data_IF_677592197015
#
_entry.id   IF_677592197015
#
_cell.length_a   1.000
_cell.length_b   1.000
_cell.length_c   1.000
_cell.angle_alpha   90.00
_cell.angle_beta   90.00
_cell.angle_gamma   90.00
#
_symmetry.space_group_name_H-M   'P 1'
#
loop_
_entity.id
_entity.type
_entity.pdbx_description
1 polymer ?
#
# COMPACT_ATOMS: atom_id res chain seq x y z
N UNK A 1 -5.92 9.98 -10.20
CA UNK A 1 -5.39 9.48 -9.15
C UNK A 1 -6.22 8.30 -8.96
N UNK A 2 -5.90 7.37 -8.54
CA UNK A 2 -6.23 5.91 -8.21
C UNK A 2 -6.80 5.56 -7.34
N UNK A 3 -7.81 5.05 -6.95
CA UNK A 3 -8.43 5.27 -5.99
C UNK A 3 -8.77 3.61 -5.23
N UNK A 4 -8.01 3.04 -4.66
CA UNK A 4 -7.73 1.80 -4.58
C UNK A 4 -8.73 0.93 -4.15
N UNK A 5 -8.69 -0.17 -4.32
CA UNK A 5 -9.99 -1.28 -3.92
C UNK A 5 -9.73 -1.87 -2.74
N UNK A 6 -10.25 -1.91 -1.97
CA UNK A 6 -10.39 -3.18 -0.34
C UNK A 6 -10.15 -4.79 -1.23
N UNK A 7 -9.12 -4.66 -0.40
CA UNK A 7 -8.48 -6.31 -0.65
C UNK A 7 -8.08 -6.41 -1.78
N UNK A 8 -7.99 -5.49 -3.14
CA UNK A 8 -7.03 -5.55 -3.98
C UNK A 8 -5.48 -5.51 -3.78
N UNK A 9 -4.84 -6.10 -4.49
CA UNK A 9 -3.28 -6.10 -4.63
C UNK A 9 -2.88 -5.17 -5.63
N UNK A 10 -1.46 -4.55 -5.23
CA UNK A 10 -0.66 -3.55 -6.06
C UNK A 10 0.58 -3.78 -5.96
N UNK A 11 1.31 -3.40 -7.29
CA UNK A 11 3.19 -3.08 -7.06
C UNK A 11 2.83 -1.88 -6.72
N UNK A 12 3.69 -2.02 -5.70
CA UNK A 12 4.29 -0.33 -5.53
C UNK A 12 6.30 -0.24 -4.93
N UNK A 13 6.02 0.98 -6.04
CA UNK A 13 7.75 1.49 -5.64
C UNK A 13 7.70 2.12 -4.76
N UNK A 14 8.84 1.59 -4.01
CA UNK A 14 9.26 2.66 -2.94
C UNK A 14 10.81 3.28 -3.73
N UNK A 15 10.92 4.46 -3.00
CA UNK A 15 11.84 5.74 -3.20
C UNK A 15 13.29 4.87 -3.60
N UNK A 16 13.64 3.75 -3.09
CA UNK A 16 14.85 3.38 -2.89
C UNK A 16 14.86 2.67 -4.34
N UNK A 17 14.40 2.41 -5.08
CA UNK A 17 13.84 1.11 -6.62
C UNK A 17 13.63 0.14 -5.87
N UNK A 18 12.92 -0.32 -4.86
CA UNK A 18 12.64 -1.31 -4.84
C UNK A 18 11.17 -1.41 -5.25
N UNK A 19 10.78 -2.78 -5.67
CA UNK A 19 9.34 -2.80 -5.92
C UNK A 19 8.91 -3.76 -4.53
N UNK A 20 7.34 -3.30 -4.10
CA UNK A 20 6.74 -4.15 -2.91
C UNK A 20 5.50 -5.10 -3.34
N UNK A 21 4.86 -5.54 -3.23
CA UNK A 21 3.50 -5.95 -3.29
C UNK A 21 2.49 -5.61 -2.01
N UNK A 22 1.53 -4.21 -2.19
CA UNK A 22 0.71 -4.45 -1.09
C UNK A 22 -0.61 -5.09 -0.95
N UNK A 23 -1.17 -4.91 -0.61
CA UNK A 23 -2.82 -5.47 -0.19
C UNK A 23 -3.28 -4.39 0.32
N UNK A 24 -4.28 -3.34 -0.63
CA UNK A 24 -5.67 -2.18 0.43
C UNK A 24 -5.96 -2.56 1.42
N UNK A 25 -6.03 -2.38 2.61
CA UNK A 25 -6.95 -2.48 3.29
C UNK A 25 -8.42 -1.76 3.87
N UNK A 26 -8.40 -0.84 3.04
CA UNK A 26 -9.36 0.47 3.43
C UNK A 26 -8.72 0.96 4.17
N UNK A 27 -9.60 2.54 4.39
CA UNK A 27 -9.74 3.33 5.28
C UNK A 27 -9.83 3.43 6.95
N UNK A 28 -9.48 3.16 7.80
CA UNK A 28 -9.73 3.64 8.94
C UNK A 28 -10.81 4.69 10.02
N UNK A 29 -11.59 4.44 10.87
CA UNK A 29 -12.31 4.95 11.22
C UNK A 29 -11.91 6.88 11.06
N UNK A 30 -10.81 6.87 11.19
CA UNK A 30 -10.07 8.63 11.28
C UNK A 30 -9.51 8.75 9.66
N UNK A 31 -10.11 7.94 9.11
CA UNK A 31 -9.52 8.29 7.30
C UNK A 31 -8.45 8.00 6.81
N UNK A 32 -7.68 7.43 8.11
CA UNK A 32 -5.99 6.65 7.37
C UNK A 32 -6.07 5.59 6.39
N UNK A 33 -5.34 5.83 5.57
CA UNK A 33 -5.41 4.55 4.45
C UNK A 33 -4.45 3.29 5.05
N UNK A 34 -4.95 2.54 4.77
CA UNK A 34 -4.29 1.01 5.43
C UNK A 34 -3.61 0.03 4.29
N UNK A 35 -2.52 -0.63 4.87
CA UNK A 35 -2.08 -1.51 3.73
C UNK A 35 -1.75 -2.60 4.61
N UNK A 36 -0.99 -3.72 3.23
CA UNK A 36 -0.39 -4.88 4.27
C UNK A 36 0.28 -5.57 2.99
N UNK A 37 1.87 -5.32 3.70
CA UNK A 37 2.91 -6.15 2.73
C UNK A 37 2.72 -7.57 2.90
N UNK A 38 3.03 -7.90 1.34
CA UNK A 38 2.23 -9.48 1.44
C UNK A 38 3.69 -10.46 1.41
N UNK A 39 5.39 -9.43 1.68
CA UNK A 39 6.03 -10.18 2.10
C UNK A 39 6.63 -10.46 3.13
N UNK A 40 6.34 -9.59 4.03
CA UNK A 40 6.32 -9.57 5.72
C UNK A 40 4.62 -9.81 6.37
N UNK A 41 3.82 -9.68 5.81
CA UNK A 41 2.56 -10.07 6.09
C UNK A 41 2.24 -8.53 7.34
N UNK A 42 3.23 -7.74 7.45
CA UNK A 42 2.99 -6.74 8.25
C UNK A 42 1.71 -5.70 7.72
N UNK A 43 1.18 -5.17 8.72
CA UNK A 43 0.30 -3.77 8.15
C UNK A 43 0.46 -2.16 8.93
N UNK A 44 0.63 -1.43 7.92
CA UNK A 44 0.27 -0.42 8.25
C UNK A 44 0.01 0.69 7.71
N UNK A 45 -0.04 1.95 8.00
CA UNK A 45 -1.11 3.16 7.38
C UNK A 45 -0.15 4.21 6.95
N UNK A 46 -0.41 4.56 5.84
CA UNK A 46 0.13 6.13 4.69
C UNK A 46 0.93 6.90 5.94
N UNK A 47 0.73 7.21 7.25
CA UNK A 47 1.00 7.99 8.20
C UNK A 47 2.49 7.21 9.05
N UNK A 48 2.70 5.77 8.90
CA UNK A 48 3.37 5.05 9.54
C UNK A 48 4.77 4.53 8.47
N UNK A 49 4.79 4.95 7.33
CA UNK A 49 5.34 5.02 6.68
C UNK A 49 6.71 6.03 6.57
N UNK A 50 7.90 5.71 6.83
CA UNK A 50 8.61 7.30 6.86
C UNK A 50 9.38 7.28 5.21
N UNK A 51 9.13 6.61 4.34
CA UNK A 51 9.54 7.28 2.85
C UNK A 51 8.53 6.88 1.94
N UNK A 52 8.75 7.60 0.60
CA UNK A 52 7.82 7.76 -0.38
C UNK A 52 7.96 6.83 -1.35
N UNK A 53 6.75 6.86 -0.90
CA UNK A 53 6.20 5.38 -2.54
C UNK A 53 5.20 5.69 -3.16
N UNK A 54 5.12 4.86 -4.19
CA UNK A 54 3.78 5.22 -5.35
C UNK A 54 3.27 3.82 -6.02
N UNK A 55 1.74 3.84 -6.51
CA UNK A 55 1.40 2.65 -7.10
C UNK A 55 1.54 2.77 -8.34
N UNK A 56 2.13 1.13 -9.05
CA UNK A 56 2.89 1.12 -10.06
C UNK A 56 1.47 0.90 -10.94
N UNK A 57 1.34 -0.56 -10.26
CA UNK A 57 -0.16 -0.90 -10.88
C UNK A 57 -0.71 -1.94 -9.76
N UNK A 58 -2.35 -1.86 -10.24
CA UNK A 58 -3.18 -3.14 -9.65
C UNK A 58 -2.83 -4.43 -9.99
N UNK A 59 -2.58 -5.39 -9.51
CA UNK A 59 -2.45 -6.74 -9.37
C UNK A 59 -3.77 -7.64 -9.59
N UNK A 60 -3.81 -8.25 -10.44
CA UNK A 60 -5.40 -9.09 -10.27
C UNK A 60 -6.55 -9.09 -9.00
#
# INVERSE_FOLDING_TARGET
MITPETDACYLIALCSGEERRWRYLGQDARGATWWRDLETELEFSESSLMYAWTVVERLG
#
